data_IF_651588292342
#
_entry.id   IF_651588292342
#
_cell.length_a   1.000
_cell.length_b   1.000
_cell.length_c   1.000
_cell.angle_alpha   90.00
_cell.angle_beta   90.00
_cell.angle_gamma   90.00
#
_symmetry.space_group_name_H-M   'P 1'
#
loop_
_entity.id
_entity.type
_entity.pdbx_description
1 polymer ?
#
# COMPACT_ATOMS: atom_id res chain seq x y z
N UNK A 1 -1.79 -18.22 -5.67
CA UNK A 1 -2.09 -17.00 -6.08
C UNK A 1 -1.69 -15.71 -5.57
N UNK A 2 -1.49 -14.66 -6.12
CA UNK A 2 -0.41 -13.68 -5.15
C UNK A 2 -1.80 -12.84 -5.24
N UNK A 3 -2.41 -12.54 -4.29
CA UNK A 3 -3.54 -11.49 -3.83
C UNK A 3 -3.11 -10.29 -4.30
N UNK A 4 -3.88 -9.68 -5.67
CA UNK A 4 -3.88 -7.84 -5.61
C UNK A 4 -5.36 -7.33 -5.84
N UNK A 5 -4.96 -6.42 -4.60
CA UNK A 5 -5.90 -5.27 -3.87
C UNK A 5 -6.74 -4.77 -5.16
N UNK A 6 -6.22 -4.20 -6.26
CA UNK A 6 -6.91 -3.34 -7.78
C UNK A 6 -7.98 -4.59 -8.42
N UNK A 7 -8.13 -5.63 -8.22
CA UNK A 7 -8.62 -6.48 -8.76
C UNK A 7 -9.60 -6.71 -7.76
N UNK A 8 -9.19 -7.33 -7.08
CA UNK A 8 -9.84 -8.33 -5.95
C UNK A 8 -10.99 -7.29 -5.14
N UNK A 9 -10.29 -6.19 -5.04
CA UNK A 9 -11.72 -4.64 -4.18
C UNK A 9 -11.90 -3.83 -5.75
N UNK A 10 -12.12 -3.98 -7.09
CA UNK A 10 -12.10 -2.97 -7.85
C UNK A 10 -13.21 -1.90 -7.60
N UNK A 11 -14.28 -2.53 -6.94
CA UNK A 11 -14.83 -0.66 -6.52
C UNK A 11 -14.60 0.24 -5.38
N UNK A 12 -12.95 0.25 -5.20
CA UNK A 12 -12.51 1.10 -4.39
C UNK A 12 -10.86 1.43 -5.37
N UNK A 13 -10.68 0.80 -6.09
CA UNK A 13 -9.35 0.91 -6.81
C UNK A 13 -9.71 1.35 -8.38
N UNK A 14 -10.56 1.33 -8.82
CA UNK A 14 -11.18 1.58 -10.08
C UNK A 14 -13.15 2.11 -10.19
N UNK A 15 -13.25 2.98 -9.67
CA UNK A 15 -14.85 3.97 -9.27
C UNK A 15 -15.30 4.08 -10.84
N UNK A 16 -16.25 4.04 -10.88
CA UNK A 16 -17.29 4.64 -12.10
C UNK A 16 -16.74 5.88 -12.01
N UNK A 17 -16.85 6.56 -13.37
CA UNK A 17 -16.54 8.14 -13.18
C UNK A 17 -18.29 9.00 -12.62
N UNK A 18 -19.77 8.48 -12.48
CA UNK A 18 -20.74 8.70 -11.55
C UNK A 18 -20.15 8.57 -9.90
N UNK A 19 -20.34 9.68 -9.36
CA UNK A 19 -20.43 9.82 -7.95
C UNK A 19 -21.52 8.84 -7.25
N UNK A 20 -20.76 8.18 -5.96
CA UNK A 20 -21.65 6.99 -5.39
C UNK A 20 -21.30 6.80 -3.89
N UNK A 21 -22.14 6.26 -3.18
CA UNK A 21 -21.52 6.10 -2.12
C UNK A 21 -21.03 4.63 -2.02
N UNK A 22 -19.86 4.22 -0.97
CA UNK A 22 -19.25 3.31 -0.84
C UNK A 22 -19.05 2.90 0.71
N UNK A 23 -19.17 1.23 0.73
CA UNK A 23 -18.93 0.89 2.03
C UNK A 23 -17.37 0.80 2.10
N UNK A 24 -16.54 1.19 2.61
CA UNK A 24 -14.79 1.06 2.78
C UNK A 24 -15.00 0.08 4.42
N UNK A 25 -14.46 -1.47 3.88
CA UNK A 25 -13.96 -2.04 5.30
C UNK A 25 -12.93 -1.83 6.24
N UNK A 26 -12.76 -1.98 7.44
CA UNK A 26 -11.36 -2.16 7.98
C UNK A 26 -10.36 -2.52 7.03
N UNK A 27 -9.22 -1.85 6.99
CA UNK A 27 -7.79 -2.70 6.07
C UNK A 27 -6.72 -2.11 6.60
N UNK A 28 -6.03 -2.88 6.51
CA UNK A 28 -4.26 -2.60 7.47
C UNK A 28 -3.37 -1.88 6.23
N UNK A 29 -3.02 -0.69 6.55
CA UNK A 29 -1.76 0.05 6.33
C UNK A 29 -0.68 0.09 6.91
N UNK A 30 0.55 0.29 6.14
CA UNK A 30 1.37 1.02 6.70
C UNK A 30 1.51 2.29 6.30
N UNK A 31 1.63 3.34 7.52
CA UNK A 31 1.67 4.83 7.13
C UNK A 31 2.41 5.73 8.08
N UNK A 32 2.59 7.01 7.63
CA UNK A 32 4.02 7.43 7.86
C UNK A 32 3.22 9.20 8.27
N UNK A 33 3.09 9.79 9.57
CA UNK A 33 2.52 10.90 9.36
C UNK A 33 3.70 12.34 9.10
N UNK A 34 3.67 13.06 8.42
CA UNK A 34 4.38 14.44 7.74
C UNK A 34 3.47 15.62 7.63
N UNK A 35 3.69 16.16 7.87
CA UNK A 35 3.24 18.05 6.95
C UNK A 35 4.47 18.38 5.72
N UNK A 36 3.76 19.61 5.55
CA UNK A 36 4.73 20.01 4.50
C UNK A 36 4.13 20.32 3.00
N UNK A 37 4.67 21.05 1.71
CA UNK A 37 4.54 20.83 0.35
C UNK A 37 4.99 19.72 -0.06
N UNK A 38 3.65 18.27 -0.82
CA UNK A 38 4.60 17.40 -1.04
C UNK A 38 4.75 17.33 -2.72
N UNK A 39 5.13 18.85 -3.25
CA UNK A 39 5.99 18.99 -4.37
C UNK A 39 7.45 19.58 -4.14
N UNK A 40 7.49 19.34 -2.90
CA UNK A 40 9.62 19.76 -2.78
C UNK A 40 10.34 19.07 -2.96
N UNK A 41 10.79 19.04 -3.97
CA UNK A 41 12.39 18.36 -4.21
C UNK A 41 12.75 18.03 -2.91
N UNK A 42 13.54 16.81 -2.74
CA UNK A 42 13.51 15.94 -1.40
C UNK A 42 12.82 16.68 0.26
N UNK A 43 11.29 17.11 -0.16
CA UNK A 43 10.62 17.44 1.18
C UNK A 43 10.22 15.82 1.57
N UNK A 44 9.48 16.42 2.54
CA UNK A 44 9.01 15.13 3.84
C UNK A 44 8.16 14.63 3.06
N UNK A 45 7.28 14.46 2.36
CA UNK A 45 6.81 13.43 1.47
C UNK A 45 7.43 12.54 0.43
N UNK A 46 9.04 12.86 -0.02
CA UNK A 46 9.59 11.81 -0.93
C UNK A 46 9.86 11.14 -0.03
N UNK A 47 10.58 11.85 1.37
CA UNK A 47 11.53 11.16 1.84
C UNK A 47 10.16 9.75 2.79
N UNK A 48 9.22 9.99 2.79
CA UNK A 48 7.78 9.12 3.37
C UNK A 48 7.59 7.80 2.93
N UNK A 49 7.69 8.23 1.23
CA UNK A 49 7.36 7.45 0.34
C UNK A 49 8.59 6.74 0.47
N UNK A 50 9.67 6.82 -0.03
CA UNK A 50 10.84 5.90 0.52
C UNK A 50 10.97 5.16 1.57
N UNK A 51 10.31 5.22 2.78
CA UNK A 51 10.49 4.16 3.96
C UNK A 51 8.86 3.67 3.61
N UNK A 52 7.84 4.00 3.16
CA UNK A 52 6.65 3.15 2.79
C UNK A 52 7.12 1.89 1.82
N UNK A 53 7.47 2.50 0.80
CA UNK A 53 8.20 1.41 -0.27
C UNK A 53 8.80 0.45 0.39
N UNK A 54 10.05 0.93 1.12
CA UNK A 54 10.96 0.12 1.57
C UNK A 54 10.51 -1.09 2.59
N UNK A 55 9.91 -0.46 3.20
CA UNK A 55 8.74 -1.71 4.24
C UNK A 55 7.76 -2.73 3.26
N UNK A 56 7.54 -1.95 2.01
CA UNK A 56 6.15 -2.58 1.65
C UNK A 56 6.94 -3.39 0.73
N UNK A 57 7.79 -3.73 0.16
CA UNK A 57 9.10 -4.68 -0.48
C UNK A 57 9.35 -5.43 0.48
N UNK A 58 10.07 -4.94 1.63
CA UNK A 58 11.21 -6.08 2.48
C UNK A 58 9.60 -7.22 3.24
N UNK A 59 8.87 -6.57 3.38
CA UNK A 59 7.59 -7.82 3.78
C UNK A 59 7.18 -8.69 2.64
N UNK A 60 7.36 -8.29 1.59
CA UNK A 60 6.42 -8.80 -0.03
C UNK A 60 7.56 -9.45 0.03
N UNK A 61 9.25 -9.32 0.12
CA UNK A 61 10.57 -10.24 -0.30
C UNK A 61 10.48 -11.50 0.80
N UNK A 62 10.46 -11.11 2.22
CA UNK A 62 10.32 -11.65 2.95
C UNK A 62 10.47 -13.57 2.56
N UNK A 63 9.36 -13.70 2.36
CA UNK A 63 9.60 -15.77 1.81
C UNK A 63 10.88 -15.68 0.97
N UNK A 64 11.46 -14.95 0.50
CA UNK A 64 12.84 -15.35 -0.37
C UNK A 64 13.51 -15.37 -0.13
N UNK A 65 13.70 -14.33 0.91
CA UNK A 65 15.25 -14.19 1.86
C UNK A 65 15.11 -15.18 3.09
N UNK A 66 13.79 -16.03 2.96
CA UNK A 66 14.41 -17.29 3.68
C UNK A 66 13.44 -16.84 5.75
N UNK A 67 12.42 -15.72 5.29
CA UNK A 67 12.40 -15.31 6.36
C UNK A 67 10.78 -15.44 6.79
N UNK A 68 9.99 -16.43 7.09
CA UNK A 68 8.16 -16.84 7.25
C UNK A 68 7.94 -15.98 8.60
N UNK A 69 6.98 -14.95 7.92
CA UNK A 69 5.76 -14.03 9.12
C UNK A 69 5.06 -14.65 9.13
N UNK A 70 4.75 -14.40 10.82
CA UNK A 70 3.34 -15.45 10.96
C UNK A 70 2.49 -14.67 9.96
N UNK A 71 1.40 -14.93 9.60
CA UNK A 71 0.10 -14.67 9.03
C UNK A 71 0.78 -13.87 7.37
N UNK A 72 1.61 -14.21 6.97
CA UNK A 72 2.07 -13.63 5.78
C UNK A 72 1.40 -14.17 4.64
N UNK A 73 0.54 -13.70 3.66
CA UNK A 73 0.15 -14.27 2.78
C UNK A 73 0.66 -13.42 1.32
N UNK A 74 1.13 -13.90 -0.07
CA UNK A 74 1.61 -13.39 -1.14
C UNK A 74 0.66 -12.60 -1.68
N UNK A 75 0.91 -10.93 -1.72
CA UNK A 75 0.41 -9.97 -2.15
C UNK A 75 1.33 -9.01 -3.34
N UNK A 76 0.68 -7.93 -4.09
CA UNK A 76 1.00 -6.69 -5.04
C UNK A 76 0.92 -6.32 -4.38
N UNK A 77 2.40 -5.30 -4.70
CA UNK A 77 2.40 -3.88 -3.42
C UNK A 77 1.77 -2.87 -4.88
N UNK A 78 0.66 -2.12 -4.42
CA UNK A 78 0.27 -1.50 -5.35
C UNK A 78 0.16 -0.49 -5.77
#
# INVERSE_FOLDING_TARGET
MTFDYKKEYSEFYLPPKKPGIVRVPAMNFVAVRGAGDPNDSDGEYQHALNVLYGIAFTIKMSPKAGHDIDGYFSYVVP
#
